data_IF_334984954801
#
_entry.id   IF_334984954801
#
_cell.length_a   1.000
_cell.length_b   1.000
_cell.length_c   1.000
_cell.angle_alpha   90.00
_cell.angle_beta   90.00
_cell.angle_gamma   90.00
#
_symmetry.space_group_name_H-M   'P 1'
#
loop_
_entity.id
_entity.type
_entity.pdbx_description
1 polymer ?
#
# COMPACT_ATOMS: atom_id res chain seq x y z
N UNK A 1 4.64 12.44 -26.00
CA UNK A 1 4.44 12.99 -24.57
C UNK A 1 3.97 11.71 -24.00
N UNK A 2 4.04 12.03 -22.73
CA UNK A 2 3.93 10.47 -22.05
C UNK A 2 2.40 11.26 -21.28
N UNK A 3 1.37 9.91 -21.10
CA UNK A 3 0.08 9.96 -21.30
C UNK A 3 -0.30 9.62 -19.63
N UNK A 4 -0.41 10.24 -18.74
CA UNK A 4 -0.64 10.17 -17.15
C UNK A 4 -2.40 9.77 -16.94
N UNK A 5 -2.64 8.84 -16.52
CA UNK A 5 -3.78 9.39 -15.60
C UNK A 5 -3.36 9.04 -13.74
N UNK A 6 -4.37 10.23 -13.07
CA UNK A 6 -3.98 10.12 -11.80
C UNK A 6 -4.95 9.55 -11.40
N UNK A 7 -5.15 8.77 -10.27
CA UNK A 7 -5.75 8.00 -9.24
C UNK A 7 -5.69 8.69 -7.77
N UNK A 8 -6.45 9.31 -7.15
CA UNK A 8 -6.45 9.93 -5.93
C UNK A 8 -7.65 10.57 -5.28
N UNK A 9 -7.96 9.92 -4.03
CA UNK A 9 -8.98 10.21 -3.62
C UNK A 9 -9.39 11.70 -3.16
N UNK A 10 -8.15 12.46 -2.41
CA UNK A 10 -7.58 13.76 -1.66
C UNK A 10 -7.72 14.79 -3.01
N UNK A 11 -8.50 15.47 -3.26
CA UNK A 11 -8.68 16.32 -4.52
C UNK A 11 -7.75 17.83 -4.14
N UNK A 12 -7.19 17.90 -3.67
CA UNK A 12 -5.92 18.86 -3.24
C UNK A 12 -5.35 18.25 -3.62
N UNK A 13 -4.36 17.37 -3.83
CA UNK A 13 -3.36 16.31 -3.82
C UNK A 13 -3.30 15.78 -5.22
N UNK A 14 -4.76 15.55 -5.16
CA UNK A 14 -5.25 15.98 -7.08
C UNK A 14 -4.84 16.55 -7.97
N UNK A 15 -5.64 17.54 -7.88
CA UNK A 15 -5.13 18.94 -8.42
C UNK A 15 -3.63 19.27 -8.69
N UNK A 16 -2.79 19.36 -7.68
CA UNK A 16 -1.85 19.56 -7.32
C UNK A 16 -0.86 18.77 -8.26
N UNK A 17 -0.96 17.41 -8.06
CA UNK A 17 -0.39 16.25 -8.54
C UNK A 17 -0.50 16.55 -10.68
N UNK A 18 -1.54 16.37 -10.90
CA UNK A 18 -2.28 16.39 -12.07
C UNK A 18 -1.81 18.20 -12.67
N UNK A 19 -1.39 19.35 -12.11
CA UNK A 19 -0.67 20.68 -12.21
C UNK A 19 0.53 20.46 -12.58
N UNK A 20 1.31 19.94 -11.31
CA UNK A 20 2.40 19.46 -11.47
C UNK A 20 3.19 18.44 -12.42
N UNK A 21 2.33 17.33 -13.05
CA UNK A 21 2.94 16.61 -13.89
C UNK A 21 2.28 17.22 -15.43
N UNK A 22 1.73 17.97 -15.28
CA UNK A 22 1.11 18.67 -16.36
C UNK A 22 2.54 19.83 -16.86
N UNK A 23 3.04 20.87 -15.77
CA UNK A 23 4.09 21.18 -16.39
C UNK A 23 5.29 21.15 -16.92
N UNK A 24 5.22 19.24 -16.71
CA UNK A 24 6.43 18.82 -17.30
C UNK A 24 6.51 18.80 -19.05
N UNK A 25 7.50 19.17 -19.64
CA UNK A 25 7.46 19.40 -21.05
C UNK A 25 7.08 17.90 -21.86
N UNK A 26 7.53 16.99 -21.38
CA UNK A 26 7.28 15.68 -22.08
C UNK A 26 6.27 14.71 -21.18
N UNK A 27 5.53 15.36 -20.62
CA UNK A 27 4.09 14.93 -19.51
C UNK A 27 2.55 15.07 -20.34
N UNK A 28 2.11 14.28 -19.90
CA UNK A 28 0.11 15.35 -20.13
C UNK A 28 -0.76 14.41 -19.16
N UNK A 29 -1.49 14.90 -18.74
CA UNK A 29 -2.42 14.29 -17.94
C UNK A 29 -3.67 14.01 -18.48
N UNK A 30 -4.17 12.33 -18.87
CA UNK A 30 -5.23 12.51 -19.81
C UNK A 30 -6.46 12.50 -19.09
N UNK A 31 -6.13 11.79 -17.56
CA UNK A 31 -7.80 11.99 -16.40
C UNK A 31 -7.11 11.56 -15.07
N UNK A 32 -7.63 12.84 -14.06
CA UNK A 32 -7.43 12.51 -13.29
C UNK A 32 -8.79 12.48 -12.55
N UNK A 33 -9.01 11.43 -11.69
CA UNK A 33 -10.15 10.81 -10.79
C UNK A 33 -9.84 10.36 -9.45
N UNK A 34 -11.07 10.00 -8.80
CA UNK A 34 -10.63 9.87 -7.32
C UNK A 34 -11.15 8.47 -6.74
N UNK A 35 -11.66 7.66 -7.42
CA UNK A 35 -12.07 6.76 -6.99
C UNK A 35 -11.05 4.93 -8.12
N UNK A 36 -10.72 4.76 -7.72
CA UNK A 36 -9.93 3.47 -8.00
C UNK A 36 -10.84 2.40 -8.77
N UNK A 37 -12.09 2.12 -8.36
CA UNK A 37 -13.01 1.42 -9.08
C UNK A 37 -13.19 2.20 -10.62
N UNK A 38 -13.15 3.21 -10.98
CA UNK A 38 -13.26 3.72 -12.04
C UNK A 38 -12.06 3.82 -13.00
N UNK A 39 -11.27 3.46 -13.12
CA UNK A 39 -9.83 3.20 -12.80
C UNK A 39 -9.43 2.24 -14.80
N UNK A 40 -10.23 1.16 -14.47
CA UNK A 40 -10.20 0.56 -15.67
C UNK A 40 -10.81 0.88 -16.91
N UNK A 41 -11.90 1.34 -16.66
CA UNK A 41 -13.24 2.46 -17.83
C UNK A 41 -12.33 3.22 -18.53
N UNK A 42 -11.38 4.07 -17.82
CA UNK A 42 -10.75 5.55 -18.08
C UNK A 42 -9.49 4.90 -18.79
N UNK A 43 -8.79 3.86 -18.25
CA UNK A 43 -7.66 3.18 -18.72
C UNK A 43 -8.04 2.39 -20.10
N UNK A 44 -9.36 2.02 -20.25
CA UNK A 44 -9.67 1.27 -21.47
C UNK A 44 -9.44 2.03 -22.52
N UNK A 45 -10.20 3.68 -22.00
CA UNK A 45 -10.82 4.98 -23.32
C UNK A 45 -9.63 5.97 -23.51
N UNK A 46 -8.85 6.17 -22.46
CA UNK A 46 -7.76 7.04 -22.91
C UNK A 46 -6.18 6.78 -22.88
N UNK A 47 -6.09 5.41 -23.06
CA UNK A 47 -5.13 4.51 -23.27
C UNK A 47 -3.98 5.21 -22.49
N UNK A 48 -3.34 5.32 -21.30
CA UNK A 48 -2.22 6.27 -20.80
C UNK A 48 -1.08 5.44 -20.65
N UNK A 49 0.25 6.04 -21.03
CA UNK A 49 1.28 5.26 -20.84
C UNK A 49 1.76 4.89 -19.51
N UNK A 50 1.14 5.52 -18.42
CA UNK A 50 0.84 5.68 -17.16
C UNK A 50 0.45 5.75 -16.15
N UNK A 51 -0.07 5.09 -15.09
CA UNK A 51 -0.83 5.58 -14.05
C UNK A 51 -0.50 5.80 -12.72
N UNK A 52 -0.53 7.41 -12.09
CA UNK A 52 -0.33 7.50 -10.99
C UNK A 52 -1.48 6.95 -9.44
N UNK A 53 -1.43 5.92 -9.12
CA UNK A 53 -2.50 5.06 -8.38
C UNK A 53 -2.07 5.44 -6.85
N UNK A 54 -3.39 6.11 -5.81
CA UNK A 54 -3.57 5.56 -4.46
C UNK A 54 -3.86 4.30 -4.27
N UNK A 55 -3.29 3.68 -2.71
CA UNK A 55 -3.72 2.26 -2.68
C UNK A 55 -4.90 2.69 -2.08
N UNK A 56 -5.55 3.48 -1.44
CA UNK A 56 -6.99 3.79 -0.62
C UNK A 56 -7.34 4.69 -1.16
N UNK A 57 -8.55 4.62 -1.97
CA UNK A 57 -9.30 5.54 -2.81
C UNK A 57 -11.09 5.50 -2.51
N UNK A 58 -11.72 6.74 -2.91
CA UNK A 58 -13.18 7.12 -2.41
C UNK A 58 -13.64 5.36 -2.74
N UNK A 59 -15.07 5.39 -1.76
CA UNK A 59 -15.72 3.93 -1.80
C UNK A 59 -15.32 2.90 -0.97
N UNK A 60 -14.01 3.27 0.07
CA UNK A 60 -12.87 1.74 -0.45
C UNK A 60 -12.55 1.36 -1.30
N UNK A 61 -12.14 1.61 -2.40
CA UNK A 61 -11.70 0.51 -3.43
C UNK A 61 -10.27 0.35 -3.02
N UNK A 62 -9.78 -0.13 -3.31
CA UNK A 62 -8.32 -0.68 -3.48
C UNK A 62 -7.32 -0.11 -4.58
N UNK A 63 -6.84 0.53 -4.95
CA UNK A 63 -5.93 1.10 -6.13
C UNK A 63 -4.73 -0.32 -6.23
N UNK A 64 -4.14 -0.98 -5.74
CA UNK A 64 -3.70 -2.24 -5.56
C UNK A 64 -4.39 -3.50 -6.92
N UNK A 65 -5.74 -3.74 -5.99
CA UNK A 65 -6.65 -4.45 -7.08
C UNK A 65 -6.84 -4.33 -8.05
N UNK A 66 -7.21 -3.01 -8.19
CA UNK A 66 -7.34 -2.13 -9.64
C UNK A 66 -6.52 -2.25 -10.53
N UNK A 67 -4.93 -1.87 -9.95
CA UNK A 67 -3.58 -1.84 -11.00
C UNK A 67 -3.60 -3.30 -11.70
N UNK A 68 -3.98 -4.48 -10.53
CA UNK A 68 -4.10 -6.33 -10.93
C UNK A 68 -4.87 -6.31 -12.11
N UNK A 69 -6.08 -5.93 -12.40
CA UNK A 69 -7.02 -5.95 -13.41
C UNK A 69 -6.59 -5.16 -14.29
N UNK A 70 -6.07 -3.98 -14.29
CA UNK A 70 -5.69 -3.04 -15.21
C UNK A 70 -4.26 -4.06 -15.86
N UNK A 71 -3.47 -4.46 -15.22
CA UNK A 71 -2.29 -5.52 -15.88
C UNK A 71 -2.75 -6.44 -16.80
N UNK A 72 -3.86 -7.06 -16.37
CA UNK A 72 -4.49 -8.59 -16.87
C UNK A 72 -5.04 -7.87 -18.64
N UNK A 73 -5.56 -6.57 -18.52
CA UNK A 73 -5.87 -6.10 -19.60
C UNK A 73 -4.92 -4.91 -20.20
N UNK A 74 -3.78 -4.45 -19.80
CA UNK A 74 -2.88 -3.66 -20.31
C UNK A 74 -1.77 -3.58 -19.69
N UNK A 75 -0.76 -5.01 -20.36
CA UNK A 75 0.47 -5.40 -19.33
C UNK A 75 1.47 -4.53 -19.39
N UNK A 76 1.50 -3.65 -21.11
CA UNK A 76 2.41 -2.52 -20.85
C UNK A 76 2.18 -1.34 -20.22
N UNK A 77 0.45 -0.76 -19.78
CA UNK A 77 0.61 0.47 -18.37
C UNK A 77 1.59 0.54 -17.85
N UNK A 78 2.10 1.30 -17.77
CA UNK A 78 2.99 1.34 -16.41
C UNK A 78 2.44 2.08 -15.24
N UNK A 79 2.85 1.30 -14.04
CA UNK A 79 1.86 1.76 -12.77
C UNK A 79 2.64 2.18 -11.53
N UNK A 80 2.24 3.05 -11.08
CA UNK A 80 3.14 3.20 -9.67
C UNK A 80 1.86 3.61 -8.87
N UNK A 81 2.49 2.95 -7.50
CA UNK A 81 1.73 2.80 -6.41
C UNK A 81 2.01 3.90 -5.57
N UNK A 82 0.81 5.01 -5.31
CA UNK A 82 1.34 6.01 -4.20
C UNK A 82 0.84 5.68 -3.08
N UNK A 83 1.36 6.22 -1.67
CA UNK A 83 0.85 5.69 -0.55
C UNK A 83 1.20 6.61 0.51
N UNK A 84 0.42 7.47 0.95
CA UNK A 84 0.79 7.69 2.62
C UNK A 84 1.02 6.99 3.95
N UNK A 85 0.87 5.68 3.70
CA UNK A 85 0.66 4.45 4.92
C UNK A 85 1.61 3.75 4.54
N UNK A 86 2.93 3.50 5.69
CA UNK A 86 3.84 3.07 5.42
C UNK A 86 3.55 1.65 5.55
N UNK A 87 2.78 0.87 4.84
CA UNK A 87 2.48 -0.79 5.34
C UNK A 87 3.17 -1.32 4.57
N UNK A 88 4.00 -2.49 5.13
CA UNK A 88 4.69 -3.06 4.27
C UNK A 88 3.95 -4.09 3.43
N UNK A 89 3.25 -4.75 3.94
CA UNK A 89 2.24 -5.65 2.80
C UNK A 89 1.92 -4.71 1.75
N UNK A 90 1.49 -3.37 1.88
CA UNK A 90 1.31 -3.19 0.25
C UNK A 90 2.08 -3.50 -0.85
N UNK A 91 3.63 -3.48 -0.50
CA UNK A 91 4.64 -3.14 -1.01
C UNK A 91 4.68 -4.21 -1.73
N UNK A 92 4.34 -5.74 -0.76
CA UNK A 92 4.40 -7.00 -1.58
C UNK A 92 2.84 -7.23 -2.24
N UNK A 93 2.04 -6.82 -1.67
CA UNK A 93 0.74 -7.12 -2.49
C UNK A 93 0.94 -6.19 -3.94
N UNK A 94 1.33 -5.37 -4.02
CA UNK A 94 1.73 -4.07 -5.46
C UNK A 94 3.20 -5.46 -6.10
N UNK A 95 3.79 -5.85 -5.75
CA UNK A 95 4.77 -6.84 -6.25
C UNK A 95 3.71 -8.03 -6.93
N UNK A 96 2.80 -8.53 -6.37
CA UNK A 96 2.15 -9.59 -6.88
C UNK A 96 1.14 -9.03 -7.87
N UNK A 97 0.68 -7.83 -7.61
CA UNK A 97 -0.22 -7.16 -8.63
C UNK A 97 0.68 -6.80 -9.99
N UNK A 98 1.59 -7.34 -10.06
CA UNK A 98 2.59 -6.80 -11.54
C UNK A 98 2.71 -4.96 -11.20
N UNK A 99 2.36 -4.24 -10.46
CA UNK A 99 2.88 -3.26 -10.47
C UNK A 99 4.10 -2.92 -10.81
N UNK A 100 4.77 -1.80 -11.29
CA UNK A 100 6.21 -1.34 -12.01
C UNK A 100 7.03 -0.65 -10.83
N UNK A 101 6.66 0.26 -9.99
CA UNK A 101 6.92 0.65 -8.97
C UNK A 101 5.86 1.00 -8.01
N UNK A 102 6.77 1.68 -6.61
CA UNK A 102 5.80 1.82 -5.40
C UNK A 102 6.49 2.93 -4.88
N UNK A 103 5.91 4.16 -4.54
CA UNK A 103 6.78 5.28 -3.26
C UNK A 103 5.65 5.38 -2.57
N UNK A 104 6.00 6.12 -1.05
CA UNK A 104 5.46 6.99 -0.88
C UNK A 104 5.24 8.22 -0.79
N UNK A 105 3.99 8.82 -0.36
CA UNK A 105 3.70 10.02 -0.92
C UNK A 105 4.15 11.12 0.19
N UNK A 106 5.28 11.32 0.88
CA UNK A 106 6.44 11.95 1.57
C UNK A 106 7.80 12.00 0.37
N UNK A 107 7.78 11.52 -0.33
CA UNK A 107 8.76 11.62 -1.66
C UNK A 107 8.70 12.92 -2.15
N UNK A 108 9.57 13.84 -2.58
CA UNK A 108 9.67 14.78 -3.51
C UNK A 108 9.14 14.76 -4.59
N UNK A 109 8.78 16.54 -5.09
CA UNK A 109 7.95 16.09 -6.40
C UNK A 109 8.68 15.99 -7.35
N UNK A 110 10.41 16.40 -7.56
CA UNK A 110 11.36 15.78 -8.11
C UNK A 110 11.94 14.66 -8.49
N UNK A 111 12.22 14.41 -7.36
CA UNK A 111 11.74 12.08 -6.94
C UNK A 111 10.46 11.72 -7.70
N UNK A 112 9.61 11.86 -7.37
CA UNK A 112 8.52 11.11 -7.99
C UNK A 112 8.63 11.39 -9.68
N UNK A 113 8.94 12.58 -10.05
CA UNK A 113 9.43 13.05 -11.52
C UNK A 113 10.62 11.87 -11.85
N UNK A 114 11.71 11.53 -11.12
CA UNK A 114 12.81 10.56 -11.25
C UNK A 114 12.44 9.13 -11.68
N UNK A 115 11.07 8.98 -10.42
CA UNK A 115 11.04 7.55 -10.46
C UNK A 115 10.09 7.28 -11.99
N UNK A 116 9.06 8.33 -11.98
CA UNK A 116 8.61 8.11 -13.15
C UNK A 116 9.04 8.09 -14.55
N UNK A 117 9.70 8.66 -14.80
CA UNK A 117 11.37 8.38 -15.95
C UNK A 117 11.44 7.46 -15.78
N UNK A 118 12.00 6.50 -14.78
CA UNK A 118 12.65 5.57 -14.79
C UNK A 118 11.93 4.39 -14.82
N UNK A 119 10.51 4.70 -14.62
CA UNK A 119 9.78 3.19 -14.63
C UNK A 119 9.49 3.19 -16.05
N UNK A 120 9.32 4.11 -16.61
CA UNK A 120 8.83 4.17 -18.45
C UNK A 120 9.93 3.32 -19.12
N UNK A 121 11.46 3.77 -18.62
CA UNK A 121 12.56 2.99 -18.98
C UNK A 121 12.65 1.80 -18.32
N UNK A 122 11.36 0.98 -17.93
CA UNK A 122 11.51 -0.52 -17.44
C UNK A 122 12.23 -0.98 -16.25
N UNK A 123 12.89 0.34 -15.19
CA UNK A 123 13.07 0.10 -14.05
C UNK A 123 11.94 -0.01 -13.01
N UNK A 124 12.42 -0.72 -12.19
CA UNK A 124 11.32 -0.55 -10.74
C UNK A 124 11.80 -0.47 -9.77
N UNK A 125 11.14 0.66 -9.23
CA UNK A 125 11.30 1.50 -8.01
C UNK A 125 10.28 0.54 -6.77
N UNK A 126 10.99 0.15 -5.96
CA UNK A 126 10.05 -0.83 -4.56
C UNK A 126 10.53 0.50 -3.25
N UNK A 127 10.32 0.84 -2.21
CA UNK A 127 11.13 1.09 -1.13
C UNK A 127 11.82 -0.12 -0.77
N UNK A 128 13.13 -0.02 0.26
CA UNK A 128 12.99 -0.66 1.28
C UNK A 128 12.03 -0.61 1.85
N UNK A 129 11.79 -2.20 2.51
CA UNK A 129 10.84 -1.93 3.45
C UNK A 129 11.71 -1.50 4.54
N UNK A 130 10.86 -0.51 5.62
CA UNK A 130 11.61 0.06 6.56
C UNK A 130 12.25 -1.17 7.49
N UNK A 131 13.52 -0.99 8.16
CA UNK A 131 13.62 -1.85 8.49
C UNK A 131 12.75 -2.09 9.68
N UNK A 132 12.17 -3.01 10.02
CA UNK A 132 10.62 -3.30 10.58
C UNK A 132 11.58 -3.82 11.65
N UNK A 133 10.37 -3.10 13.01
CA UNK A 133 10.93 -3.65 14.28
C UNK A 133 10.68 -5.38 14.46
N UNK A 134 10.77 -5.81 13.32
CA UNK A 134 10.03 -7.47 13.41
C UNK A 134 11.34 -7.99 12.00
N UNK A 135 11.93 -6.91 11.51
CA UNK A 135 12.95 -7.50 11.32
C UNK A 135 14.53 -8.37 11.50
N UNK A 136 15.14 -9.20 10.80
CA UNK A 136 16.09 -10.15 11.35
C UNK A 136 15.87 -11.56 12.63
N UNK A 137 16.08 -11.44 13.94
CA UNK A 137 16.18 -12.36 14.76
C UNK A 137 14.31 -11.84 15.53
N UNK A 138 14.35 -11.01 14.53
CA UNK A 138 12.38 -10.71 15.20
C UNK A 138 11.39 -10.86 14.10
N UNK A 139 11.74 -11.81 13.14
CA UNK A 139 11.13 -11.77 11.81
C UNK A 139 9.72 -13.01 12.44
N UNK A 140 8.65 -12.35 12.08
CA UNK A 140 7.41 -13.00 12.68
C UNK A 140 7.00 -13.48 11.26
N UNK A 141 6.36 -14.70 11.70
CA UNK A 141 5.38 -15.83 10.76
C UNK A 141 4.25 -14.71 10.24
N UNK A 142 3.70 -15.04 9.11
CA UNK A 142 2.38 -14.74 8.27
C UNK A 142 0.95 -15.25 9.75
N UNK A 143 1.26 -15.97 10.26
CA UNK A 143 0.52 -16.05 11.89
C UNK A 143 0.42 -15.54 12.45
N UNK A 144 1.29 -15.03 13.21
CA UNK A 144 2.24 -14.30 14.03
C UNK A 144 1.75 -12.44 13.26
N UNK A 145 2.04 -12.41 12.59
CA UNK A 145 1.95 -11.29 11.85
C UNK A 145 -0.10 -10.47 11.30
N UNK A 146 -0.43 -11.94 11.23
CA UNK A 146 -2.20 -11.92 11.70
C UNK A 146 -2.36 -11.20 12.64
N UNK A 147 -2.04 -12.31 13.90
CA UNK A 147 -2.48 -12.17 15.04
C UNK A 147 -1.89 -10.71 15.33
N UNK A 148 -1.40 -9.96 15.52
CA UNK A 148 -0.75 -8.83 15.96
C UNK A 148 -1.71 -8.25 14.81
N UNK A 149 -1.90 -8.13 13.59
CA UNK A 149 -2.84 -6.96 12.81
C UNK A 149 -4.43 -7.01 14.10
N UNK A 150 -4.52 -8.16 14.66
CA UNK A 150 -5.74 -8.46 15.03
C UNK A 150 -5.74 -7.45 16.41
N UNK A 151 -4.72 -7.74 17.12
CA UNK A 151 -4.28 -6.51 18.26
C UNK A 151 -4.12 -5.36 17.74
N UNK A 152 -3.76 -5.26 16.73
CA UNK A 152 -3.79 -3.56 16.41
C UNK A 152 -5.40 -2.95 16.49
N UNK A 153 -6.17 -4.05 15.93
CA UNK A 153 -7.65 -3.70 15.86
C UNK A 153 -8.24 -3.43 16.94
N UNK A 154 -7.64 -3.78 18.43
CA UNK A 154 -8.51 -4.20 19.76
C UNK A 154 -9.54 -5.33 19.97
N UNK A 155 -8.72 -6.52 19.25
CA UNK A 155 -9.34 -7.38 19.39
C UNK A 155 -9.20 -8.96 20.29
N UNK A 156 -9.68 -9.09 21.22
CA UNK A 156 -9.41 -9.96 22.28
C UNK A 156 -8.65 -11.22 21.52
N UNK A 157 -8.17 -11.76 22.68
CA UNK A 157 -7.37 -13.24 22.32
C UNK A 157 -8.85 -14.19 22.10
N UNK A 158 -9.59 -14.11 22.52
CA UNK A 158 -11.03 -14.86 21.91
C UNK A 158 -11.28 -14.84 20.64
N UNK A 159 -11.62 -13.64 20.00
CA UNK A 159 -12.10 -13.40 18.76
C UNK A 159 -10.80 -13.03 17.85
N UNK A 160 -9.26 -13.28 17.92
CA UNK A 160 -8.34 -13.46 17.38
C UNK A 160 -8.90 -15.23 17.37
N UNK A 161 -9.04 -15.51 18.17
CA UNK A 161 -9.00 -17.40 17.81
C UNK A 161 -10.12 -17.78 16.92
N UNK A 162 -11.32 -16.93 16.92
CA UNK A 162 -12.26 -17.19 16.54
C UNK A 162 -12.12 -16.63 14.57
N UNK A 163 -11.35 -16.39 14.73
CA UNK A 163 -11.20 -15.22 12.94
C UNK A 163 -10.14 -16.43 12.65
N UNK A 164 -9.04 -16.40 13.17
CA UNK A 164 -7.96 -17.50 12.57
C UNK A 164 -8.32 -18.79 12.38
N UNK A 165 -9.27 -19.24 13.24
CA UNK A 165 -9.72 -20.38 13.51
C UNK A 165 -8.81 -20.88 13.90
N UNK A 166 -8.27 -20.56 15.37
CA UNK A 166 -7.46 -21.53 16.17
C UNK A 166 -7.63 -21.89 17.62
N UNK A 167 -7.62 -21.97 18.54
CA UNK A 167 -8.11 -22.15 19.84
C UNK A 167 -7.34 -21.46 20.55
N UNK A 168 -8.03 -21.00 21.73
CA UNK A 168 -7.65 -19.54 22.39
C UNK A 168 -6.24 -19.65 23.02
N UNK A 169 -5.53 -21.29 22.93
CA UNK A 169 -4.85 -21.70 24.18
C UNK A 169 -3.33 -22.05 23.23
N UNK A 170 -3.92 -21.76 21.83
CA UNK A 170 -2.92 -21.61 20.41
C UNK A 170 -2.74 -20.10 20.61
N UNK A 171 -3.31 -19.43 20.49
CA UNK A 171 -3.23 -17.59 20.22
C UNK A 171 -2.53 -17.27 21.34
N UNK A 172 -2.69 -17.93 22.92
CA UNK A 172 -2.18 -17.21 24.19
C UNK A 172 -0.73 -17.74 23.75
N UNK A 173 -0.35 -18.99 23.24
CA UNK A 173 1.15 -19.26 23.04
C UNK A 173 2.33 -18.81 22.06
N UNK A 174 1.23 -18.35 20.65
CA UNK A 174 1.72 -17.83 20.05
C UNK A 174 2.12 -15.96 20.20
N UNK A 175 1.11 -15.42 20.98
CA UNK A 175 1.61 -14.06 21.49
C UNK A 175 2.63 -14.13 22.28
N UNK A 176 3.06 -15.04 23.30
CA UNK A 176 4.03 -15.18 23.79
C UNK A 176 5.10 -15.44 23.02
N UNK A 177 5.30 -16.26 21.64
CA UNK A 177 6.49 -16.16 20.76
C UNK A 177 6.51 -14.83 20.23
N UNK A 178 5.41 -13.66 19.79
CA UNK A 178 5.63 -13.20 19.22
C UNK A 178 6.18 -11.67 20.33
N UNK A 179 6.22 -12.03 21.87
CA UNK A 179 6.70 -10.79 22.62
C UNK A 179 8.13 -11.43 22.88
N UNK A 180 8.37 -12.91 22.78
CA UNK A 180 10.05 -13.29 22.98
C UNK A 180 10.77 -12.61 21.78
N UNK A 181 9.98 -13.03 20.78
CA UNK A 181 10.79 -12.56 19.57
C UNK A 181 11.17 -10.74 19.33
N UNK A 182 9.92 -10.05 19.66
CA UNK A 182 10.29 -8.37 19.71
C UNK A 182 10.83 -8.28 20.95
N UNK A 183 10.63 -8.64 21.86
CA UNK A 183 11.43 -8.30 23.15
C UNK A 183 10.27 -7.19 23.79
N UNK A 184 9.14 -7.07 23.47
CA UNK A 184 8.02 -6.79 24.33
C UNK A 184 7.63 -7.55 25.56
N UNK A 185 6.80 -6.75 26.51
CA UNK A 185 6.19 -7.09 27.78
C UNK A 185 4.95 -7.66 27.20
N UNK A 186 3.77 -7.11 27.04
CA UNK A 186 2.88 -6.67 26.61
C UNK A 186 2.23 -6.94 24.79
N UNK A 187 1.41 -7.40 24.47
CA UNK A 187 1.25 -7.29 23.06
C UNK A 187 0.48 -6.09 22.86
N UNK A 188 -0.10 -5.41 23.92
CA UNK A 188 -1.27 -3.90 23.58
C UNK A 188 0.28 -2.69 23.21
N UNK A 189 1.01 -3.30 23.80
CA UNK A 189 2.10 -2.16 23.93
C UNK A 189 3.10 -2.11 22.60
N UNK A 190 3.27 -3.79 22.04
CA UNK A 190 3.78 -3.84 20.86
C UNK A 190 2.51 -2.99 19.33
N UNK A 191 1.32 -3.97 19.90
CA UNK A 191 0.29 -3.30 19.32
C UNK A 191 0.75 -1.82 18.94
N UNK A 192 0.57 -0.87 19.79
CA UNK A 192 0.63 0.96 19.68
C UNK A 192 2.01 1.22 19.04
N UNK A 193 3.05 0.23 19.12
CA UNK A 193 4.20 0.98 18.65
C UNK A 193 4.43 0.10 17.34
N UNK A 194 3.38 -0.97 16.75
CA UNK A 194 3.26 -0.78 15.51
C UNK A 194 2.37 -0.34 15.05
N UNK A 195 1.29 0.58 15.12
CA UNK A 195 1.35 1.50 14.39
C UNK A 195 1.41 2.39 14.61
N UNK A 196 2.08 2.79 15.27
CA UNK A 196 2.95 4.39 15.71
C UNK A 196 4.02 4.83 14.49
N UNK A 197 4.67 3.67 14.54
CA UNK A 197 5.78 3.69 13.42
C UNK A 197 5.41 3.18 12.28
N UNK A 198 4.10 3.13 11.76
CA UNK A 198 3.44 2.24 10.38
C UNK A 198 3.75 1.01 10.07
N UNK A 199 4.30 0.29 10.92
CA UNK A 199 4.40 -1.01 10.68
C UNK A 199 3.45 -1.97 10.39
N UNK A 200 2.23 -1.52 11.46
CA UNK A 200 0.88 -2.06 10.90
C UNK A 200 -0.21 -1.28 10.57
N UNK A 201 -1.10 -1.22 9.81
CA UNK A 201 -1.96 -0.55 9.81
C UNK A 201 -3.54 -0.96 10.11
N UNK A 202 -4.04 -0.63 11.60
CA UNK A 202 -5.42 -1.89 11.50
C UNK A 202 -6.40 -1.34 10.87
N UNK A 203 -7.04 -2.31 10.46
CA UNK A 203 -8.61 -2.49 9.27
C UNK A 203 -9.50 -1.91 10.63
N UNK A 204 -9.62 -0.51 10.34
CA UNK A 204 -11.10 -0.26 11.71
C UNK A 204 -12.39 0.07 11.00
N UNK A 205 -13.13 -1.02 10.86
CA UNK A 205 -14.54 -1.16 10.83
C UNK A 205 -14.80 0.05 11.41
N UNK A 206 -15.10 1.43 10.98
CA UNK A 206 -15.89 2.45 11.97
C UNK A 206 -16.98 1.80 11.67
N UNK A 207 -17.65 1.92 13.43
CA UNK A 207 -19.06 1.74 13.99
C UNK A 207 -20.05 2.06 13.61
#
# INVERSE_FOLDING_TARGET
>A
MIRVLIVEDQAILRESLARSVGDQPDMTVVAAIADASDALDVVLKERPDMILMDVCTEHDSNGIVAAARIKEQLPECRIIIMTGMPEITFVDQAREAGVDSFVYKNVGIDELFAVMRSTLAGYCTFPKPPESIFSGTAALDDVELSILRLACEGKSRREIAAELFMSEGTIKRRISEILNKTGYDNIMRLAVHAVTEGSIVPNMERP
#
